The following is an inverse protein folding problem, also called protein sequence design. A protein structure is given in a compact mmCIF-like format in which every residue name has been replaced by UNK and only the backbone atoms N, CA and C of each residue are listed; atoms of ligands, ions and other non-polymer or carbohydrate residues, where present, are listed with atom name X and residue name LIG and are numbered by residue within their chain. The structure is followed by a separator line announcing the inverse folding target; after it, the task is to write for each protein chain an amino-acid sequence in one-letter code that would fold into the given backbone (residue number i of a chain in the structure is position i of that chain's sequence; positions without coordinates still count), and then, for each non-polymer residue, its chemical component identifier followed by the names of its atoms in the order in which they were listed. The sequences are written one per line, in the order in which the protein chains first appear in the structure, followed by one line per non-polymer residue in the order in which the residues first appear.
data_IF_079660834676
#
_entry.id   IF_079660834676
#
_cell.length_a   1.000
_cell.length_b   1.000
_cell.length_c   1.000
_cell.angle_alpha   90.00
_cell.angle_beta   90.00
_cell.angle_gamma   90.00
#
_symmetry.space_group_name_H-M   'P 1'
#
loop_
_entity.id
_entity.type
_entity.pdbx_description
1 polymer ?
#
# COMPACT_ATOMS: atom_id res chain seq x y z
N UNK A 1 -38.01 -38.93 24.11
CA UNK A 1 -37.67 -38.24 22.84
C UNK A 1 -36.56 -36.96 22.50
N UNK A 2 -35.69 -37.12 23.46
CA UNK A 2 -34.82 -35.29 23.21
C UNK A 2 -33.34 -35.97 22.61
N UNK A 3 -32.77 -36.80 21.66
CA UNK A 3 -31.31 -37.26 21.46
C UNK A 3 -31.04 -37.23 19.97
N UNK A 4 -31.51 -36.26 19.24
CA UNK A 4 -31.09 -36.36 17.63
C UNK A 4 -30.63 -34.88 17.42
N UNK A 5 -30.42 -33.94 18.87
CA UNK A 5 -30.06 -32.74 17.91
C UNK A 5 -28.55 -32.77 17.74
N UNK A 6 -27.66 -33.65 18.32
CA UNK A 6 -26.55 -33.00 18.65
C UNK A 6 -25.38 -33.43 17.60
N UNK A 7 -25.95 -34.18 16.39
CA UNK A 7 -24.73 -34.55 15.36
C UNK A 7 -24.28 -34.24 14.43
N UNK A 8 -25.01 -32.92 13.70
CA UNK A 8 -24.26 -32.02 12.86
C UNK A 8 -23.49 -30.69 13.18
N UNK A 9 -22.68 -30.73 14.26
CA UNK A 9 -21.33 -29.83 14.33
C UNK A 9 -20.37 -30.39 14.33
N UNK A 10 -19.56 -30.85 13.78
CA UNK A 10 -17.97 -31.12 13.55
C UNK A 10 -17.87 -31.94 12.06
N UNK A 11 -17.84 -30.91 11.27
CA UNK A 11 -16.96 -31.09 9.77
C UNK A 11 -16.27 -30.66 9.14
N UNK A 12 -15.86 -29.47 9.94
CA UNK A 12 -14.21 -28.60 9.59
C UNK A 12 -13.04 -29.32 9.76
N UNK A 13 -12.80 -29.90 9.09
CA UNK A 13 -11.22 -30.64 8.56
C UNK A 13 -11.51 -31.97 8.06
N UNK A 14 -11.73 -31.97 6.70
CA UNK A 14 -11.55 -33.19 5.87
C UNK A 14 -9.76 -33.09 5.69
N UNK A 15 -8.89 -34.19 5.31
CA UNK A 15 -7.44 -34.48 5.55
C UNK A 15 -6.85 -33.25 4.84
N UNK A 16 -7.65 -32.01 3.74
CA UNK A 16 -6.66 -30.99 3.21
C UNK A 16 -7.52 -29.77 4.24
N UNK A 17 -8.01 -29.69 5.35
CA UNK A 17 -8.82 -28.55 5.79
C UNK A 17 -7.67 -27.77 6.71
N UNK A 18 -6.31 -28.90 7.18
CA UNK A 18 -5.75 -26.95 7.96
C UNK A 18 -4.97 -26.86 7.44
N UNK A 19 -4.27 -27.63 6.36
CA UNK A 19 -3.73 -27.26 4.95
C UNK A 19 -3.99 -26.44 4.46
N UNK A 20 -5.23 -25.80 4.09
CA UNK A 20 -5.99 -24.67 2.93
C UNK A 20 -6.21 -23.59 4.41
N UNK A 21 -6.30 -23.45 5.56
CA UNK A 21 -6.87 -23.00 6.66
C UNK A 21 -5.00 -21.93 6.29
N UNK A 22 -4.12 -22.86 6.93
CA UNK A 22 -2.62 -22.38 6.94
C UNK A 22 -2.20 -21.21 5.64
N UNK A 23 -2.84 -21.89 4.33
CA UNK A 23 -2.74 -21.39 3.26
C UNK A 23 -2.88 -19.93 2.86
N UNK A 24 -4.20 -20.07 3.69
CA UNK A 24 -5.39 -18.43 3.80
C UNK A 24 -4.93 -17.78 4.52
N UNK A 25 -4.16 -18.07 5.43
CA UNK A 25 -3.21 -17.08 7.16
C UNK A 25 -2.30 -16.82 6.34
N UNK A 26 -1.26 -17.22 5.71
CA UNK A 26 0.25 -16.89 5.09
C UNK A 26 -0.27 -15.46 4.39
N UNK A 27 -1.35 -16.01 3.04
CA UNK A 27 -1.86 -15.10 2.12
C UNK A 27 -2.03 -13.95 2.81
N UNK A 28 -3.14 -13.92 4.08
CA UNK A 28 -3.75 -12.59 4.89
C UNK A 28 -2.37 -11.68 5.25
N UNK A 29 -1.29 -12.61 6.01
CA UNK A 29 -0.06 -11.77 6.58
C UNK A 29 0.86 -11.36 5.33
N UNK A 30 0.84 -12.01 4.37
CA UNK A 30 1.47 -11.16 3.12
C UNK A 30 0.75 -9.83 2.93
N UNK A 31 -0.62 -10.25 2.69
CA UNK A 31 -1.22 -8.46 2.33
C UNK A 31 -1.19 -7.83 2.94
N UNK A 32 -0.93 -7.74 4.72
CA UNK A 32 -1.07 -7.20 5.66
C UNK A 32 0.43 -6.30 5.73
N UNK A 33 1.46 -7.19 5.48
CA UNK A 33 3.10 -6.81 5.13
C UNK A 33 3.12 -5.87 3.95
N UNK A 34 2.66 -6.00 2.87
CA UNK A 34 2.55 -5.48 1.75
C UNK A 34 1.69 -3.91 1.81
N UNK A 35 0.76 -3.99 2.57
CA UNK A 35 -0.07 -2.59 3.29
C UNK A 35 0.89 -1.88 4.20
N UNK A 36 1.08 -2.50 5.23
CA UNK A 36 2.29 -1.54 5.74
C UNK A 36 3.65 -0.93 5.27
N UNK A 37 3.99 -1.51 4.49
CA UNK A 37 5.14 -1.44 3.20
C UNK A 37 4.85 -0.18 2.46
N UNK A 38 3.47 -0.27 2.15
CA UNK A 38 2.91 1.32 1.39
C UNK A 38 2.80 2.68 2.18
N UNK A 39 1.98 1.90 3.32
CA UNK A 39 1.99 2.96 4.45
C UNK A 39 3.38 4.00 4.80
N UNK A 40 4.23 2.68 5.16
CA UNK A 40 5.61 3.49 5.64
C UNK A 40 6.29 4.60 4.14
N UNK A 41 5.86 3.88 3.26
CA UNK A 41 6.58 4.91 2.57
C UNK A 41 5.91 5.75 2.06
N UNK A 42 4.84 5.52 2.05
CA UNK A 42 3.93 7.13 2.53
C UNK A 42 4.24 7.93 3.33
N UNK A 43 4.11 7.72 4.16
CA UNK A 43 4.55 8.21 5.15
C UNK A 43 6.11 9.32 5.02
N UNK A 44 7.13 8.46 4.60
CA UNK A 44 8.09 8.91 4.07
C UNK A 44 8.24 9.84 3.32
N UNK A 45 7.31 9.81 1.97
CA UNK A 45 7.20 10.99 1.26
C UNK A 45 6.69 12.04 1.71
N UNK A 46 5.70 11.97 2.47
CA UNK A 46 5.25 13.36 3.27
C UNK A 46 5.68 13.92 4.32
N UNK A 47 6.82 13.09 4.73
CA UNK A 47 8.23 13.70 5.49
C UNK A 47 9.49 14.52 4.83
N UNK A 48 9.21 13.89 4.00
CA UNK A 48 10.53 14.62 3.08
C UNK A 48 9.71 15.59 2.36
N UNK A 49 8.36 15.39 1.74
CA UNK A 49 7.15 17.50 1.57
C UNK A 49 7.68 17.68 2.70
N UNK A 50 7.46 17.64 3.74
CA UNK A 50 7.38 18.38 5.13
C UNK A 50 9.21 19.51 5.00
N UNK A 51 9.96 18.38 5.46
CA UNK A 51 11.36 18.82 4.93
C UNK A 51 11.33 19.87 4.13
N UNK A 52 11.07 19.73 2.60
CA UNK A 52 11.69 20.66 1.25
C UNK A 52 10.46 21.99 1.61
N UNK A 53 9.05 21.62 2.36
CA UNK A 53 8.40 23.09 2.80
C UNK A 53 8.99 23.84 3.37
N UNK A 54 9.90 23.34 4.78
CA UNK A 54 10.66 24.39 5.85
C UNK A 54 11.64 24.40 5.05
N UNK A 55 12.32 23.97 3.87
CA UNK A 55 13.20 24.89 3.02
C UNK A 55 13.18 25.43 1.97
N UNK A 56 11.92 25.95 1.83
CA UNK A 56 11.40 26.58 0.90
C UNK A 56 11.26 26.49 -0.61
N UNK A 57 11.73 24.81 -0.49
CA UNK A 57 11.93 24.19 -2.43
C UNK A 57 10.62 23.45 -2.71
N UNK A 58 9.33 23.73 -1.60
CA UNK A 58 8.19 23.05 -1.73
C UNK A 58 7.46 23.29 -3.12
N UNK A 59 6.92 22.40 -4.40
CA UNK A 59 6.81 22.44 -5.24
C UNK A 59 7.48 22.30 -6.41
N UNK A 60 9.06 21.92 -6.35
CA UNK A 60 9.94 21.58 -7.08
C UNK A 60 10.03 19.88 -7.86
N UNK A 61 10.32 19.47 -8.63
CA UNK A 61 10.61 18.34 -8.96
C UNK A 61 11.93 17.72 -8.51
N UNK A 62 12.05 16.80 -7.83
CA UNK A 62 13.37 16.24 -7.09
C UNK A 62 14.21 15.66 -8.56
N UNK A 63 13.56 14.96 -9.32
CA UNK A 63 14.29 14.69 -10.30
C UNK A 63 14.94 15.52 -11.55
N UNK A 64 14.29 17.00 -11.86
CA UNK A 64 14.62 17.83 -12.87
C UNK A 64 14.73 18.91 -12.14
N UNK A 65 14.25 19.49 -10.95
CA UNK A 65 14.01 20.89 -10.59
C UNK A 65 13.32 21.66 -11.34
N UNK A 66 12.49 21.53 -12.17
CA UNK A 66 11.60 22.39 -12.89
C UNK A 66 10.32 22.16 -11.71
N UNK A 67 9.40 23.10 -11.44
CA UNK A 67 8.34 23.58 -11.00
C UNK A 67 7.24 22.57 -11.32
N UNK A 68 6.64 21.96 -10.50
CA UNK A 68 5.41 21.05 -10.28
C UNK A 68 4.32 21.72 -10.43
N UNK A 69 3.03 21.65 -11.32
CA UNK A 69 1.65 22.23 -12.19
C UNK A 69 1.21 21.99 -10.50
N UNK A 70 0.38 23.39 -9.78
CA UNK A 70 0.00 23.44 -9.16
C UNK A 70 -1.19 22.88 -8.94
N UNK A 71 -2.19 22.19 -10.14
CA UNK A 71 -3.07 21.85 -10.54
C UNK A 71 -3.02 19.93 -9.81
N UNK A 72 -1.80 19.58 -9.89
CA UNK A 72 -1.42 18.27 -9.19
C UNK A 72 -1.00 18.42 -7.87
N UNK A 73 -0.23 19.60 -7.45
CA UNK A 73 -0.28 19.52 -5.54
C UNK A 73 -1.46 20.43 -5.11
N UNK A 74 -2.37 20.52 -5.83
CA UNK A 74 -3.47 20.46 -5.01
C UNK A 74 -4.77 19.09 -5.17
N UNK A 75 -4.26 18.03 -6.03
CA UNK A 75 -4.67 16.96 -5.88
C UNK A 75 -3.86 15.98 -5.12
N UNK A 76 -2.50 15.98 -4.89
CA UNK A 76 -1.52 15.19 -4.60
C UNK A 76 -0.09 16.31 -4.16
N UNK A 77 -0.31 16.98 -2.85
CA UNK A 77 0.29 17.57 -2.38
C UNK A 77 1.87 16.99 -1.60
N UNK A 78 1.88 15.39 -1.19
CA UNK A 78 2.54 15.04 -1.64
C UNK A 78 3.38 14.40 -2.66
N UNK A 79 3.35 14.83 -3.80
CA UNK A 79 3.98 14.70 -5.64
C UNK A 79 5.38 15.55 -5.12
N UNK A 80 6.06 14.64 -5.48
CA UNK A 80 7.73 15.07 -5.32
C UNK A 80 8.69 14.75 -6.79
N UNK A 81 7.40 14.55 -7.71
CA UNK A 81 8.20 14.62 -9.16
C UNK A 81 6.95 15.37 -9.82
N UNK A 82 7.25 16.06 -11.02
CA UNK A 82 6.37 15.91 -12.04
C UNK A 82 6.30 15.18 -13.39
N UNK A 83 5.01 15.33 -13.57
CA UNK A 83 4.06 14.79 -14.71
C UNK A 83 5.20 13.72 -16.01
N UNK A 84 5.80 14.86 -16.32
CA UNK A 84 6.80 13.81 -17.13
C UNK A 84 7.97 12.92 -16.34
N UNK A 85 8.46 13.43 -15.66
CA UNK A 85 9.21 12.54 -14.66
C UNK A 85 9.00 11.10 -14.02
N UNK A 86 7.47 11.10 -13.55
CA UNK A 86 6.53 10.53 -12.79
C UNK A 86 6.57 9.16 -14.20
N UNK A 87 5.60 10.19 -15.38
CA UNK A 87 5.92 8.97 -16.46
C UNK A 87 6.96 7.84 -16.96
N UNK A 88 8.08 9.19 -17.26
CA UNK A 88 9.47 8.10 -17.17
C UNK A 88 9.52 7.78 -16.14
N UNK A 89 9.79 7.35 -14.96
CA UNK A 89 9.35 6.62 -14.01
C UNK A 89 8.77 5.28 -14.25
N UNK A 90 7.13 5.13 -14.34
CA UNK A 90 6.61 3.81 -14.66
C UNK A 90 6.84 3.58 -15.96
N UNK A 91 7.58 3.94 -16.54
CA UNK A 91 7.88 3.06 -17.99
C UNK A 91 9.36 2.70 -17.61
N UNK A 92 10.21 2.95 -16.78
CA UNK A 92 11.17 2.14 -16.83
C UNK A 92 11.05 1.29 -15.57
N UNK A 93 10.18 1.14 -15.09
CA UNK A 93 9.94 0.03 -13.97
C UNK A 93 8.92 -0.96 -14.15
N UNK A 94 8.59 -1.08 -15.67
CA UNK A 94 8.03 -2.23 -16.18
C UNK A 94 8.67 -3.06 -17.15
#
# INVERSE_FOLDING_TARGET
MQSSQQELEGRAGGPFGERGEEASQVLELEKRLDMEKRLKKALAEIDHVLEKYDAGTYGLCDSCGNPIEPARLEALPQASLCLSCKARQTRDAR
#
